data_IF_268838010598
#
_entry.id   IF_268838010598
#
_cell.length_a   1.000
_cell.length_b   1.000
_cell.length_c   1.000
_cell.angle_alpha   90.00
_cell.angle_beta   90.00
_cell.angle_gamma   90.00
#
_symmetry.space_group_name_H-M   'P 1'
#
loop_
_entity.id
_entity.type
_entity.pdbx_description
1 polymer ?
#
# COMPACT_ATOMS: atom_id res chain seq x y z
N UNK A 1 21.94 6.76 35.02
CA UNK A 1 21.25 5.19 35.23
C UNK A 1 20.16 4.85 34.80
N UNK A 2 19.43 4.14 33.24
CA UNK A 2 18.21 4.19 33.23
C UNK A 2 18.01 2.94 33.49
N UNK A 3 16.46 3.21 34.54
CA UNK A 3 15.96 1.71 34.91
C UNK A 3 15.41 1.47 34.07
N UNK A 4 15.91 0.28 33.70
CA UNK A 4 15.32 -0.80 33.26
C UNK A 4 13.95 -1.03 33.50
N UNK A 5 12.71 -1.13 33.00
CA UNK A 5 11.62 -1.21 33.26
C UNK A 5 11.44 -2.87 33.25
N UNK A 6 11.82 -3.58 34.44
CA UNK A 6 11.49 -4.52 34.79
C UNK A 6 9.91 -5.47 34.92
N UNK A 7 9.40 -5.66 33.79
CA UNK A 7 8.30 -5.72 32.88
C UNK A 7 7.65 -7.52 34.07
N UNK A 8 8.74 -8.12 34.27
CA UNK A 8 8.86 -9.63 35.02
C UNK A 8 8.93 -9.32 36.36
N UNK A 9 8.53 -9.82 37.17
CA UNK A 9 8.26 -9.93 38.70
C UNK A 9 10.22 -11.13 38.76
N UNK A 10 10.74 -10.75 40.03
CA UNK A 10 12.04 -11.22 39.96
C UNK A 10 12.04 -12.64 40.68
N UNK A 11 10.69 -13.17 40.87
CA UNK A 11 10.30 -14.69 41.45
C UNK A 11 10.70 -15.28 40.89
N UNK A 12 9.80 -14.94 39.04
CA UNK A 12 9.46 -15.66 38.06
C UNK A 12 11.31 -15.52 37.28
N UNK A 13 11.97 -15.02 37.31
CA UNK A 13 13.90 -14.81 37.34
C UNK A 13 14.23 -15.79 37.94
N UNK A 14 13.90 -15.93 39.47
CA UNK A 14 14.67 -16.72 40.40
C UNK A 14 15.69 -17.99 40.01
N UNK A 15 17.08 -17.96 40.22
CA UNK A 15 18.06 -19.11 39.63
C UNK A 15 17.47 -20.05 40.04
N UNK A 16 16.90 -20.47 40.81
CA UNK A 16 15.93 -22.01 41.40
C UNK A 16 14.63 -22.42 40.27
N UNK A 17 14.20 -21.32 39.64
CA UNK A 17 13.05 -21.74 38.87
C UNK A 17 13.70 -21.45 37.26
N UNK A 18 14.46 -20.72 36.82
CA UNK A 18 15.86 -21.03 35.68
C UNK A 18 16.41 -22.43 35.69
N UNK A 19 16.84 -22.68 36.29
CA UNK A 19 17.83 -23.85 36.64
C UNK A 19 16.71 -25.72 36.46
N UNK A 20 15.26 -25.13 36.36
CA UNK A 20 14.27 -25.85 35.78
C UNK A 20 14.65 -26.42 33.75
N UNK A 21 15.11 -25.24 33.57
CA UNK A 21 15.09 -24.63 32.03
C UNK A 21 16.91 -25.39 31.31
N UNK A 22 16.42 -26.14 30.66
CA UNK A 22 18.06 -26.84 30.26
C UNK A 22 18.24 -26.39 28.64
N UNK A 23 17.24 -26.23 28.16
CA UNK A 23 17.10 -26.43 26.72
C UNK A 23 16.45 -25.50 25.85
N UNK A 24 16.31 -24.56 24.86
CA UNK A 24 15.40 -23.18 24.34
C UNK A 24 14.01 -23.77 24.06
N UNK A 25 13.69 -25.57 24.47
CA UNK A 25 12.65 -25.91 24.10
C UNK A 25 11.49 -25.84 25.23
N UNK A 26 12.77 -26.64 26.32
CA UNK A 26 11.97 -26.24 27.53
C UNK A 26 11.59 -24.83 27.94
N UNK A 27 12.21 -23.69 27.51
CA UNK A 27 11.70 -22.48 27.73
C UNK A 27 9.92 -21.95 26.80
N UNK A 28 10.52 -22.58 25.63
CA UNK A 28 9.18 -22.24 24.64
C UNK A 28 8.01 -23.17 24.91
N UNK A 29 8.13 -24.57 25.95
CA UNK A 29 6.87 -25.56 26.33
C UNK A 29 6.48 -24.57 27.74
N UNK A 30 7.37 -23.81 28.55
CA UNK A 30 6.75 -23.30 29.83
C UNK A 30 6.10 -22.09 29.09
N UNK A 31 6.37 -21.29 28.19
CA UNK A 31 5.99 -19.71 27.95
C UNK A 31 4.34 -20.23 27.24
N UNK A 32 4.31 -21.43 26.54
CA UNK A 32 3.19 -22.24 26.10
C UNK A 32 2.39 -22.72 26.73
N UNK A 33 2.41 -22.79 28.38
CA UNK A 33 1.73 -23.50 29.33
C UNK A 33 1.03 -22.05 30.06
N UNK A 34 2.49 -21.32 30.44
CA UNK A 34 1.97 -20.07 30.75
C UNK A 34 0.77 -18.81 30.07
N UNK A 35 1.10 -18.64 28.80
CA UNK A 35 0.33 -18.25 27.91
C UNK A 35 -1.14 -19.00 28.08
N UNK A 36 -1.21 -20.00 28.43
CA UNK A 36 -2.67 -20.75 28.10
C UNK A 36 -3.21 -20.16 29.19
N UNK A 37 -2.49 -20.73 31.02
CA UNK A 37 -2.85 -20.27 31.78
C UNK A 37 -3.76 -18.73 31.86
N UNK A 38 -2.76 -17.89 31.45
CA UNK A 38 -2.95 -16.48 31.59
C UNK A 38 -4.35 -15.99 30.73
N UNK A 39 -4.55 -17.04 29.40
CA UNK A 39 -5.38 -16.70 28.72
C UNK A 39 -6.94 -17.38 29.84
N UNK A 40 -6.71 -18.35 30.20
CA UNK A 40 -8.00 -19.22 31.44
C UNK A 40 -8.25 -18.25 32.29
N UNK A 41 -6.91 -17.75 33.06
CA UNK A 41 -7.22 -16.81 34.44
C UNK A 41 -7.76 -15.21 33.71
N UNK A 42 -7.91 -14.82 32.46
CA UNK A 42 -8.20 -13.48 31.98
C UNK A 42 -9.59 -14.15 31.76
N UNK A 43 -10.17 -15.32 30.93
CA UNK A 43 -11.38 -15.57 30.90
C UNK A 43 -12.42 -15.66 32.47
N UNK A 44 -11.70 -16.29 33.57
CA UNK A 44 -12.19 -16.39 34.76
C UNK A 44 -12.76 -14.87 35.31
N UNK A 45 -12.00 -13.77 34.82
CA UNK A 45 -11.97 -12.46 35.42
C UNK A 45 -13.08 -12.01 34.62
N UNK A 46 -12.93 -12.15 32.98
CA UNK A 46 -14.07 -11.40 32.37
C UNK A 46 -15.74 -12.36 32.96
N UNK A 47 -15.96 -13.67 33.20
CA UNK A 47 -17.06 -13.90 33.44
C UNK A 47 -16.71 -14.01 35.51
N UNK A 48 -16.70 -13.49 35.80
CA UNK A 48 -16.68 -12.37 37.05
C UNK A 48 -17.16 -11.27 36.85
N UNK A 49 -16.89 -10.34 36.52
CA UNK A 49 -17.35 -9.20 35.47
C UNK A 49 -18.85 -9.32 35.21
N UNK A 50 -19.01 -10.35 34.47
CA UNK A 50 -19.93 -10.52 33.33
C UNK A 50 -21.17 -11.33 34.36
N UNK A 51 -20.91 -11.81 35.39
CA UNK A 51 -22.04 -12.41 36.49
C UNK A 51 -21.86 -11.36 37.61
N UNK A 52 -21.03 -10.78 37.92
CA UNK A 52 -20.88 -9.29 38.75
C UNK A 52 -20.68 -10.23 40.41
N UNK A 53 -20.24 -11.48 40.40
CA UNK A 53 -19.67 -11.77 41.22
C UNK A 53 -18.59 -12.86 41.40
N UNK A 54 -17.67 -12.99 41.79
CA UNK A 54 -16.40 -13.96 42.02
C UNK A 54 -17.01 -15.61 42.25
N UNK A 55 -15.96 -16.28 41.64
CA UNK A 55 -15.76 -18.38 41.78
C UNK A 55 -16.26 -18.14 43.29
N UNK A 56 -17.32 -18.74 43.39
CA UNK A 56 -17.42 -19.60 45.17
C UNK A 56 -18.33 -18.12 45.71
N UNK A 57 -18.40 -17.37 45.26
CA UNK A 57 -18.89 -15.98 46.38
C UNK A 57 -20.41 -16.49 46.64
N UNK A 58 -20.96 -16.28 48.38
CA UNK A 58 -22.30 -16.78 48.55
C UNK A 58 -23.20 -15.54 47.65
N UNK A 59 -22.86 -13.83 47.55
CA UNK A 59 -23.39 -13.32 46.52
C UNK A 59 -23.70 -13.35 45.24
N UNK A 60 -23.32 -14.73 44.57
CA UNK A 60 -23.87 -15.46 43.42
C UNK A 60 -25.52 -16.43 43.87
N UNK A 61 -25.75 -16.85 45.06
CA UNK A 61 -27.19 -17.12 45.42
C UNK A 61 -28.46 -16.18 44.77
N UNK A 62 -28.87 -16.86 44.21
CA UNK A 62 -29.83 -16.12 43.52
C UNK A 62 -29.82 -15.48 42.36
N UNK A 63 -28.75 -15.17 41.95
CA UNK A 63 -28.41 -13.64 40.89
C UNK A 63 -28.76 -13.62 39.70
N UNK A 64 -29.99 -15.19 39.23
CA UNK A 64 -30.72 -14.93 37.82
C UNK A 64 -29.58 -16.19 36.93
N UNK A 65 -28.57 -15.69 37.20
CA UNK A 65 -27.19 -16.44 36.22
C UNK A 65 -26.16 -16.70 37.13
N UNK A 66 -25.27 -17.99 36.33
CA UNK A 66 -24.85 -18.93 37.41
C UNK A 66 -23.42 -19.40 36.20
N UNK A 67 -22.28 -19.61 36.89
CA UNK A 67 -21.37 -20.34 35.66
C UNK A 67 -22.20 -21.94 35.51
N UNK A 68 -21.74 -22.28 34.79
CA UNK A 68 -22.42 -23.40 33.96
C UNK A 68 -21.00 -24.79 33.35
N UNK A 69 -20.02 -24.46 33.88
CA UNK A 69 -19.00 -25.13 33.65
C UNK A 69 -17.83 -24.74 32.83
N UNK A 70 -17.31 -25.42 32.30
CA UNK A 70 -16.42 -24.70 30.67
C UNK A 70 -16.82 -25.74 29.73
N UNK A 71 -15.68 -25.56 28.51
CA UNK A 71 -15.59 -26.26 27.73
C UNK A 71 -14.02 -26.14 27.16
N UNK A 72 -13.39 -27.27 26.56
CA UNK A 72 -12.03 -27.34 25.83
C UNK A 72 -12.36 -26.23 24.40
N UNK A 73 -11.40 -25.56 24.42
CA UNK A 73 -11.28 -24.97 22.93
C UNK A 73 -9.72 -25.06 22.57
N UNK A 74 -9.38 -25.34 21.48
CA UNK A 74 -8.32 -25.32 20.69
C UNK A 74 -7.58 -23.96 20.04
N UNK A 75 -6.99 -23.35 20.65
CA UNK A 75 -5.98 -22.20 20.26
C UNK A 75 -4.79 -22.35 19.43
N UNK A 76 -4.85 -21.77 18.32
CA UNK A 76 -3.18 -21.51 18.01
C UNK A 76 -2.62 -20.43 18.39
N UNK A 77 -1.56 -19.73 18.65
CA UNK A 77 -0.66 -19.13 19.21
C UNK A 77 0.89 -19.11 18.62
N UNK A 78 1.13 -18.11 18.83
CA UNK A 78 2.82 -17.94 18.52
C UNK A 78 4.16 -18.83 19.12
N UNK A 79 3.13 -19.22 20.19
CA UNK A 79 4.32 -20.51 20.94
C UNK A 79 3.29 -21.64 20.53
N UNK A 80 2.43 -22.43 19.51
CA UNK A 80 1.90 -23.45 19.19
C UNK A 80 0.72 -23.43 19.68
N UNK A 81 0.17 -24.77 19.28
CA UNK A 81 -1.36 -25.09 19.77
C UNK A 81 -1.61 -25.38 20.90
N UNK A 82 -2.36 -24.85 21.81
CA UNK A 82 -3.05 -25.16 22.91
C UNK A 82 -4.19 -24.96 23.20
N UNK A 83 -4.73 -25.86 24.06
CA UNK A 83 -5.89 -26.61 24.70
C UNK A 83 -6.18 -25.41 26.18
N UNK A 84 -7.26 -24.46 25.88
CA UNK A 84 -7.30 -23.74 27.53
C UNK A 84 -9.27 -23.94 27.21
N UNK A 85 -9.82 -23.84 28.80
CA UNK A 85 -11.17 -23.93 29.04
C UNK A 85 -11.86 -22.68 29.42
N UNK A 86 -12.34 -22.57 28.19
CA UNK A 86 -13.84 -21.54 28.07
C UNK A 86 -14.69 -21.54 29.00
N UNK A 87 -15.34 -20.42 30.74
CA UNK A 87 -16.21 -20.81 30.98
C UNK A 87 -17.66 -20.18 30.41
N UNK A 88 -18.73 -21.15 30.78
CA UNK A 88 -20.16 -21.10 30.52
C UNK A 88 -20.87 -20.31 31.21
N UNK A 89 -21.99 -19.18 31.03
CA UNK A 89 -22.33 -18.96 32.02
C UNK A 89 -24.42 -20.19 31.55
N UNK A 90 -24.97 -20.27 32.65
CA UNK A 90 -26.36 -20.70 32.27
C UNK A 90 -27.31 -20.46 31.36
N UNK A 91 -26.65 -18.67 31.43
CA UNK A 91 -27.30 -18.60 30.25
C UNK A 91 -27.52 -18.61 29.22
N UNK A 92 -26.11 -18.75 28.47
CA UNK A 92 -25.57 -18.40 27.67
C UNK A 92 -24.82 -17.47 26.63
N UNK A 93 -24.98 -15.86 27.65
CA UNK A 93 -25.05 -14.68 27.20
C UNK A 93 -22.93 -14.62 27.56
N UNK A 94 -22.37 -14.88 28.16
CA UNK A 94 -21.41 -14.96 27.90
C UNK A 94 -20.18 -14.78 26.86
N UNK A 95 -20.04 -13.95 26.49
CA UNK A 95 -19.36 -13.48 25.27
C UNK A 95 -17.61 -12.98 25.30
N UNK A 96 -16.89 -14.38 25.44
CA UNK A 96 -15.21 -13.66 26.22
C UNK A 96 -15.00 -12.66 24.90
N UNK A 97 -13.83 -11.77 25.78
CA UNK A 97 -13.43 -10.37 24.43
C UNK A 97 -11.63 -11.36 24.44
N UNK A 98 -11.35 -12.19 25.54
CA UNK A 98 -10.15 -11.91 24.98
C UNK A 98 -10.07 -13.27 24.52
N UNK A 99 -10.96 -14.02 24.19
CA UNK A 99 -10.93 -15.28 23.24
C UNK A 99 -12.24 -15.38 22.49
N UNK A 100 -12.64 -14.47 21.05
CA UNK A 100 -14.19 -14.70 20.81
C UNK A 100 -14.72 -15.99 20.67
N UNK A 101 -15.73 -16.86 20.65
CA UNK A 101 -16.19 -17.56 20.70
C UNK A 101 -15.74 -18.47 19.22
N UNK A 102 -15.78 -18.08 18.00
CA UNK A 102 -15.82 -18.38 16.89
C UNK A 102 -14.04 -18.63 16.07
N UNK A 103 -12.63 -17.79 17.32
CA UNK A 103 -11.60 -17.68 16.83
C UNK A 103 -11.14 -18.53 17.68
N UNK A 104 -10.28 -19.51 16.77
CA UNK A 104 -9.57 -20.40 17.11
C UNK A 104 -7.79 -19.82 16.71
N UNK A 105 -7.89 -18.76 16.16
CA UNK A 105 -5.94 -18.21 16.19
C UNK A 105 -5.92 -16.83 16.94
N UNK A 106 -4.74 -17.11 17.63
CA UNK A 106 -4.47 -15.72 18.13
C UNK A 106 -4.32 -14.58 16.88
N UNK A 107 -4.16 -13.74 17.57
CA UNK A 107 -4.18 -12.36 16.91
C UNK A 107 -3.02 -12.02 16.07
N UNK A 108 -1.54 -12.78 17.15
CA UNK A 108 -0.43 -13.05 16.09
C UNK A 108 0.03 -13.40 15.06
N UNK A 109 -0.99 -14.46 14.84
CA UNK A 109 -0.71 -15.75 14.12
C UNK A 109 -1.47 -14.93 12.91
N UNK A 110 -2.43 -14.30 12.23
CA UNK A 110 -2.88 -13.71 12.03
C UNK A 110 -2.34 -12.61 11.09
N UNK A 111 -1.48 -11.73 12.09
CA UNK A 111 -0.84 -10.85 11.83
C UNK A 111 0.48 -11.02 11.10
N UNK A 112 1.53 -12.33 11.55
CA UNK A 112 2.09 -12.63 10.75
C UNK A 112 2.00 -13.50 9.49
N UNK A 113 0.76 -13.85 9.22
CA UNK A 113 0.30 -14.29 8.04
C UNK A 113 0.07 -13.37 7.07
N UNK A 114 -0.78 -12.53 7.46
CA UNK A 114 -0.71 -10.88 6.25
C UNK A 114 0.77 -10.27 6.67
N UNK A 115 1.50 -10.07 7.41
CA UNK A 115 3.28 -9.74 7.09
C UNK A 115 3.57 -10.31 6.16
N UNK A 116 3.70 -12.00 5.97
CA UNK A 116 4.00 -12.80 5.31
C UNK A 116 3.77 -12.44 4.07
N UNK A 117 2.42 -12.55 3.63
CA UNK A 117 1.58 -12.09 2.51
C UNK A 117 2.26 -10.88 2.10
N UNK A 118 2.35 -10.26 2.53
CA UNK A 118 2.68 -8.51 2.16
C UNK A 118 4.31 -7.96 2.17
N UNK A 119 4.98 -9.28 2.27
CA UNK A 119 6.01 -9.63 1.68
C UNK A 119 6.33 -10.25 0.58
N UNK A 120 5.35 -10.94 0.09
CA UNK A 120 5.39 -11.06 -1.20
C UNK A 120 5.20 -12.62 -1.19
N UNK A 121 4.61 -13.23 -0.10
CA UNK A 121 4.73 -15.02 -0.09
C UNK A 121 3.59 -15.13 -0.66
N UNK A 122 3.34 -16.44 -1.96
CA UNK A 122 2.26 -16.98 -2.26
C UNK A 122 1.82 -17.97 -0.51
N UNK A 123 0.19 -18.46 -0.90
CA UNK A 123 -0.57 -19.01 0.47
C UNK A 123 0.20 -20.16 0.19
N UNK A 124 0.84 -20.81 -0.64
CA UNK A 124 1.44 -21.62 -0.59
C UNK A 124 2.98 -22.05 0.55
N UNK A 125 3.48 -20.94 -0.15
CA UNK A 125 4.99 -20.24 0.86
C UNK A 125 4.56 -20.28 2.18
N UNK A 126 3.81 -19.56 2.38
CA UNK A 126 3.53 -19.32 3.93
C UNK A 126 3.00 -20.30 4.64
N UNK A 127 1.83 -21.30 3.90
CA UNK A 127 1.34 -22.89 4.50
C UNK A 127 3.10 -23.51 4.92
N UNK A 128 4.45 -23.64 4.20
CA UNK A 128 4.84 -24.30 4.22
C UNK A 128 6.11 -23.54 5.34
N UNK A 129 6.11 -22.37 5.05
CA UNK A 129 7.45 -21.39 6.02
C UNK A 129 6.28 -21.24 7.54
N UNK A 130 4.68 -21.56 7.96
CA UNK A 130 4.28 -21.64 8.82
C UNK A 130 4.50 -23.30 9.80
N UNK A 131 4.52 -24.00 8.99
CA UNK A 131 4.95 -25.63 9.36
C UNK A 131 5.79 -25.52 9.55
N UNK A 132 6.62 -24.95 9.20
CA UNK A 132 8.38 -25.49 9.26
C UNK A 132 9.23 -24.41 10.06
N UNK A 133 9.08 -23.22 10.06
CA UNK A 133 9.63 -22.58 11.28
C UNK A 133 8.43 -22.47 12.52
N UNK A 134 7.29 -21.82 12.65
CA UNK A 134 6.48 -21.74 13.57
C UNK A 134 5.90 -23.20 13.67
N UNK A 135 6.09 -24.45 13.77
CA UNK A 135 5.34 -25.56 14.22
C UNK A 135 3.82 -25.38 14.24
N UNK A 136 3.40 -24.66 12.86
CA UNK A 136 1.98 -24.49 13.08
C UNK A 136 1.07 -24.85 11.83
N UNK A 137 -0.07 -25.77 11.80
CA UNK A 137 -0.29 -26.07 10.45
C UNK A 137 -1.44 -25.46 10.48
N UNK A 138 -1.37 -24.60 9.29
CA UNK A 138 -2.23 -23.96 8.36
C UNK A 138 -2.86 -24.15 7.19
N UNK A 139 -3.86 -24.31 6.64
CA UNK A 139 -4.24 -24.58 5.00
C UNK A 139 -4.26 -23.81 4.18
N UNK A 140 -3.61 -23.50 2.99
CA UNK A 140 -4.02 -22.31 2.02
C UNK A 140 -5.55 -21.96 2.32
N UNK A 141 -6.29 -22.61 2.52
CA UNK A 141 -8.07 -22.46 2.62
C UNK A 141 -7.72 -21.45 3.65
N UNK A 142 -7.37 -21.80 4.88
CA UNK A 142 -7.11 -21.00 6.50
C UNK A 142 -6.26 -19.59 6.09
N UNK A 143 -5.21 -19.91 5.25
CA UNK A 143 -4.24 -18.61 5.14
C UNK A 143 -5.00 -17.86 4.03
N UNK A 144 -6.22 -18.11 2.92
CA UNK A 144 -6.59 -16.96 1.80
C UNK A 144 -7.96 -16.66 3.12
N UNK A 145 -8.51 -17.23 3.85
CA UNK A 145 -9.64 -16.89 4.63
C UNK A 145 -9.29 -15.36 5.65
N UNK A 146 -7.75 -15.55 5.96
CA UNK A 146 -7.17 -14.36 7.12
C UNK A 146 -6.74 -13.77 5.94
N UNK A 147 -5.77 -13.62 4.63
CA UNK A 147 -5.58 -12.80 4.01
C UNK A 147 -7.06 -11.74 3.48
N UNK A 148 -8.15 -12.72 3.22
CA UNK A 148 -9.08 -12.13 2.32
C UNK A 148 -9.66 -10.81 3.78
N UNK A 149 -9.51 -10.92 4.88
CA UNK A 149 -9.49 -9.97 5.78
C UNK A 149 -8.98 -8.71 5.31
N UNK A 150 -8.12 -8.53 4.27
CA UNK A 150 -7.00 -7.33 4.25
C UNK A 150 -8.39 -6.51 2.81
N UNK A 151 -9.13 -7.57 2.46
CA UNK A 151 -10.24 -6.68 1.70
C UNK A 151 -11.05 -5.71 2.07
N UNK A 152 -11.26 -5.34 3.11
CA UNK A 152 -12.52 -4.86 3.46
C UNK A 152 -11.37 -3.48 3.88
N UNK A 153 -10.27 -3.69 4.42
CA UNK A 153 -9.57 -2.47 4.77
C UNK A 153 -9.12 -1.53 3.78
N UNK A 154 -8.72 -2.62 2.87
CA UNK A 154 -8.30 -2.07 1.55
C UNK A 154 -9.74 -1.22 0.50
N UNK A 155 -10.56 -1.63 0.98
CA UNK A 155 -11.96 -0.79 0.30
C UNK A 155 -12.11 0.23 1.47
N UNK A 156 -11.91 0.10 2.59
CA UNK A 156 -12.13 1.34 3.14
C UNK A 156 -11.17 2.58 3.34
N UNK A 157 -10.07 1.97 2.84
CA UNK A 157 -8.93 2.33 2.48
C UNK A 157 -8.98 3.45 0.91
N UNK A 158 -9.27 2.59 -0.37
CA UNK A 158 -9.84 3.24 -1.46
C UNK A 158 -10.99 4.43 -1.54
N UNK A 159 -12.16 4.47 -0.89
CA UNK A 159 -13.28 5.14 -0.26
C UNK A 159 -12.88 5.82 0.76
N UNK A 160 -11.92 6.28 1.11
CA UNK A 160 -11.71 7.19 2.34
C UNK A 160 -11.61 8.60 1.77
N UNK A 161 -12.00 9.36 2.26
CA UNK A 161 -11.76 11.07 1.79
C UNK A 161 -10.46 11.31 1.42
N UNK A 162 -10.73 12.29 0.51
CA UNK A 162 -9.19 12.80 0.51
C UNK A 162 -9.13 14.55 0.65
N UNK A 163 -7.97 14.97 0.33
CA UNK A 163 -7.59 16.63 1.04
C UNK A 163 -8.44 17.20 -0.41
N UNK A 164 -8.95 18.23 -0.17
CA UNK A 164 -10.03 19.34 -1.02
C UNK A 164 -8.66 20.12 -2.56
N UNK A 165 -7.36 19.53 -1.90
CA UNK A 165 -6.51 20.37 -3.29
C UNK A 165 -5.11 19.60 -2.72
N UNK A 166 -4.74 19.43 -4.12
CA UNK A 166 -3.49 18.64 -4.19
C UNK A 166 -2.20 19.34 -5.26
N UNK A 167 -1.52 19.73 -5.22
CA UNK A 167 -0.38 20.96 -5.71
C UNK A 167 -0.11 19.96 -6.91
N UNK A 168 0.38 18.22 -6.61
CA UNK A 168 0.49 17.66 -8.03
C UNK A 168 0.19 16.31 -7.60
N UNK A 169 -0.49 15.77 -8.80
CA UNK A 169 -1.04 14.31 -8.60
C UNK A 169 -0.61 13.93 -10.09
N UNK A 170 0.29 12.51 -9.80
CA UNK A 170 1.04 11.58 -10.73
C UNK A 170 0.06 10.72 -11.00
N UNK A 171 0.03 10.38 -12.16
CA UNK A 171 -0.41 9.01 -12.79
C UNK A 171 -0.08 8.14 -13.77
N UNK A 172 0.19 6.50 -13.05
CA UNK A 172 0.81 5.90 -14.33
C UNK A 172 0.16 4.62 -14.05
N UNK A 173 0.53 3.42 -15.05
CA UNK A 173 -0.35 2.17 -14.51
C UNK A 173 0.78 0.91 -14.34
N UNK A 174 0.82 0.04 -13.63
CA UNK A 174 2.03 -1.09 -13.36
C UNK A 174 1.03 -2.62 -13.63
N UNK A 175 1.65 -2.94 -14.68
CA UNK A 175 0.73 -4.29 -15.42
C UNK A 175 1.38 -5.54 -14.48
N UNK A 176 0.18 -6.29 -14.05
CA UNK A 176 0.14 -7.57 -13.78
C UNK A 176 -0.33 -8.90 -14.78
N UNK A 177 0.11 -9.86 -14.21
CA UNK A 177 -0.85 -10.95 -14.91
C UNK A 177 -1.48 -11.70 -14.04
N UNK A 178 -2.88 -11.66 -14.55
CA UNK A 178 -4.04 -12.34 -13.75
C UNK A 178 -4.76 -13.13 -14.33
N UNK A 179 -5.37 -14.16 -13.51
CA UNK A 179 -6.28 -15.38 -14.19
C UNK A 179 -7.80 -14.89 -13.83
N UNK A 180 -8.05 -14.52 -15.82
CA UNK A 180 -9.26 -14.46 -15.56
C UNK A 180 -9.99 -15.57 -16.74
N UNK A 181 -11.56 -16.17 -16.40
CA UNK A 181 -11.52 -17.10 -17.31
C UNK A 181 -10.73 -18.20 -17.69
N UNK A 182 -10.09 -18.67 -16.25
CA UNK A 182 -8.93 -19.95 -17.20
C UNK A 182 -7.75 -19.49 -17.62
N UNK A 183 -7.72 -17.93 -18.18
CA UNK A 183 -6.73 -18.04 -19.03
C UNK A 183 -6.02 -16.94 -18.32
N UNK A 184 -5.09 -16.38 -18.32
CA UNK A 184 -3.68 -15.73 -17.82
C UNK A 184 -3.36 -14.81 -18.74
N UNK A 185 -4.11 -13.42 -18.59
CA UNK A 185 -4.12 -12.29 -19.26
C UNK A 185 -3.44 -10.96 -18.10
N UNK A 186 -3.30 -10.12 -19.27
CA UNK A 186 -2.92 -8.82 -18.44
C UNK A 186 -3.66 -7.92 -18.37
N UNK A 187 -3.82 -7.69 -16.86
CA UNK A 187 -4.07 -6.61 -16.11
C UNK A 187 -3.40 -5.18 -15.68
N UNK A 188 -3.86 -3.94 -15.61
CA UNK A 188 -3.39 -2.75 -15.21
C UNK A 188 -3.88 -2.51 -14.19
N UNK A 189 -3.32 -1.98 -12.64
CA UNK A 189 -3.37 -1.27 -11.67
C UNK A 189 -2.80 -0.12 -11.84
N UNK A 190 -3.76 1.18 -11.76
CA UNK A 190 -3.49 2.40 -12.09
C UNK A 190 -3.56 2.86 -11.00
N UNK A 191 -2.46 4.03 -10.32
CA UNK A 191 -2.27 4.70 -9.38
C UNK A 191 -2.10 6.23 -9.43
N UNK A 192 -3.02 7.08 -8.60
CA UNK A 192 -2.15 8.08 -8.18
C UNK A 192 -2.29 8.23 -7.29
N UNK A 193 -0.91 9.21 -7.51
CA UNK A 193 0.20 9.88 -5.71
C UNK A 193 -0.14 11.20 -5.97
N UNK A 194 -0.43 11.93 -5.13
CA UNK A 194 -0.62 13.15 -4.63
C UNK A 194 0.32 13.65 -3.78
N UNK A 195 0.37 14.83 -3.93
CA UNK A 195 1.21 15.74 -3.23
C UNK A 195 0.60 16.86 -2.53
N UNK A 196 0.85 16.75 -1.16
CA UNK A 196 -0.21 17.44 -0.13
C UNK A 196 0.23 18.83 0.20
N UNK A 197 0.03 20.17 0.31
CA UNK A 197 0.08 21.37 0.84
C UNK A 197 1.21 21.18 1.96
N UNK A 198 0.93 20.13 2.73
CA UNK A 198 2.33 19.83 3.86
C UNK A 198 3.92 18.99 3.18
N UNK A 199 3.99 19.40 2.13
CA UNK A 199 5.11 18.51 1.27
C UNK A 199 5.15 17.09 1.45
N UNK A 200 4.20 16.65 2.28
CA UNK A 200 4.46 14.79 2.22
C UNK A 200 3.33 14.40 0.83
N UNK A 201 3.79 13.06 0.45
CA UNK A 201 2.76 12.34 0.04
C UNK A 201 2.31 11.46 0.22
N UNK A 202 1.17 10.97 -0.96
CA UNK A 202 -0.02 10.34 -0.58
C UNK A 202 -0.75 9.28 -1.56
N UNK A 203 -0.83 8.17 -1.83
CA UNK A 203 -1.53 7.61 -2.71
C UNK A 203 -2.54 7.59 -2.60
N UNK A 204 -3.64 8.22 -3.41
CA UNK A 204 -5.17 8.83 -3.68
C UNK A 204 -5.85 7.01 -3.88
N UNK A 205 -5.38 6.37 -4.31
CA UNK A 205 -6.17 4.77 -4.90
C UNK A 205 -5.49 4.44 -5.60
N UNK A 206 -6.02 3.10 -5.67
CA UNK A 206 -5.68 1.88 -7.08
C UNK A 206 -6.79 1.39 -7.86
N UNK A 207 -6.71 1.22 -8.94
CA UNK A 207 -7.98 0.84 -9.90
C UNK A 207 -7.08 -0.05 -10.88
N UNK A 208 -8.08 -1.63 -10.84
CA UNK A 208 -7.92 -1.93 -12.15
C UNK A 208 -8.93 -2.01 -13.14
N UNK A 209 -8.23 -1.85 -13.95
CA UNK A 209 -8.62 -2.34 -15.61
C UNK A 209 -7.60 -3.60 -16.56
N UNK A 210 -8.41 -4.26 -17.28
CA UNK A 210 -7.59 -4.50 -18.65
C UNK A 210 -7.26 -3.84 -19.57
N UNK A 211 -7.84 -2.28 -19.96
CA UNK A 211 -7.30 -1.27 -20.75
C UNK A 211 -6.77 -0.15 -20.60
N UNK A 212 -6.22 0.36 -20.60
CA UNK A 212 -5.65 1.77 -20.25
C UNK A 212 -6.60 2.90 -21.49
N UNK A 213 -7.56 3.65 -21.15
CA UNK A 213 -8.46 4.52 -22.10
C UNK A 213 -8.67 5.54 -21.39
N UNK A 214 -8.88 6.68 -22.03
CA UNK A 214 -9.57 7.93 -21.58
C UNK A 214 -10.95 7.49 -20.86
N UNK A 215 -11.92 6.99 -20.97
CA UNK A 215 -12.69 6.25 -20.53
C UNK A 215 -13.15 6.13 -19.29
N UNK A 216 -12.07 4.71 -18.77
CA UNK A 216 -11.30 4.54 -17.80
C UNK A 216 -10.74 5.39 -16.79
N UNK A 217 -10.19 6.47 -17.15
CA UNK A 217 -9.47 7.40 -16.18
C UNK A 217 -10.28 8.93 -16.20
N UNK A 218 -11.69 8.78 -17.03
CA UNK A 218 -12.42 9.87 -16.77
C UNK A 218 -13.05 9.11 -15.47
N UNK A 219 -13.19 8.08 -15.48
CA UNK A 219 -13.49 6.95 -14.10
C UNK A 219 -12.89 7.15 -12.44
N UNK A 220 -11.53 7.11 -12.97
CA UNK A 220 -10.55 7.30 -11.93
C UNK A 220 -10.66 8.84 -11.25
N UNK A 221 -10.48 9.78 -12.32
CA UNK A 221 -10.52 11.03 -11.95
C UNK A 221 -12.13 11.76 -11.92
N UNK A 222 -13.20 10.89 -11.39
CA UNK A 222 -14.33 11.06 -11.04
C UNK A 222 -14.39 10.66 -9.51
N UNK A 223 -14.14 9.11 -9.10
CA UNK A 223 -13.54 9.01 -7.92
C UNK A 223 -12.65 9.70 -6.93
N UNK A 224 -11.71 10.34 -7.65
CA UNK A 224 -11.35 11.13 -6.88
C UNK A 224 -11.82 12.69 -6.52
N UNK A 225 -12.83 13.19 -7.79
CA UNK A 225 -13.53 14.24 -6.76
C UNK A 225 -14.49 13.85 -6.00
N UNK A 226 -15.80 12.38 -6.20
CA UNK A 226 -16.60 12.26 -5.16
C UNK A 226 -15.68 11.64 -3.63
N UNK A 227 -14.74 11.63 -3.70
CA UNK A 227 -14.06 11.46 -2.13
C UNK A 227 -13.88 12.99 -2.23
N UNK A 228 -13.59 13.87 -2.22
CA UNK A 228 -13.62 15.16 -1.60
C UNK A 228 -12.42 16.21 -2.56
N UNK A 229 -11.71 15.69 -3.63
CA UNK A 229 -10.82 16.31 -4.12
C UNK A 229 -11.36 17.22 -5.43
N UNK A 230 -11.58 18.73 -5.13
CA UNK A 230 -11.97 19.63 -5.95
C UNK A 230 -11.03 20.58 -6.20
N UNK A 231 -9.95 20.48 -6.33
CA UNK A 231 -8.66 21.05 -7.28
C UNK A 231 -7.54 20.08 -7.39
N UNK A 232 -6.32 19.96 -8.45
CA UNK A 232 -5.56 19.40 -8.85
C UNK A 232 -4.88 20.97 -9.62
N UNK A 233 -3.53 21.07 -8.90
CA UNK A 233 -2.65 22.52 -9.69
C UNK A 233 -1.84 22.06 -10.83
N UNK A 234 -1.37 21.14 -10.83
CA UNK A 234 -0.83 20.29 -11.64
C UNK A 234 -0.65 18.62 -12.04
N UNK A 235 -1.35 18.29 -12.89
CA UNK A 235 -1.25 16.44 -13.16
C UNK A 235 -0.53 16.12 -13.99
N UNK A 236 0.51 15.02 -13.97
CA UNK A 236 1.47 14.24 -14.51
C UNK A 236 0.92 13.14 -14.71
N UNK A 237 0.82 12.54 -16.04
CA UNK A 237 0.66 11.76 -16.78
C UNK A 237 1.59 10.99 -17.83
N UNK A 238 1.29 9.91 -18.51
CA UNK A 238 1.58 9.41 -19.95
C UNK A 238 0.92 10.52 -21.25
N UNK A 239 1.43 10.05 -21.91
CA UNK A 239 0.96 10.06 -22.75
C UNK A 239 -0.34 9.42 -23.78
N UNK A 240 -1.50 9.44 -23.29
CA UNK A 240 -1.76 8.37 -24.19
C UNK A 240 -3.41 9.44 -24.53
N UNK A 241 -3.99 9.10 -25.42
CA UNK A 241 -4.84 9.99 -26.37
C UNK A 241 -5.80 9.95 -25.61
N UNK A 242 -6.34 11.79 -25.86
CA UNK A 242 -7.52 11.94 -25.01
C UNK A 242 -7.31 12.32 -23.57
N UNK A 243 -6.49 11.53 -22.50
CA UNK A 243 -6.18 11.83 -21.31
C UNK A 243 -6.47 13.04 -20.85
N UNK A 244 -5.53 14.27 -21.43
CA UNK A 244 -5.32 15.69 -21.16
C UNK A 244 -6.80 16.03 -21.14
N UNK A 245 -7.96 15.64 -22.35
CA UNK A 245 -8.64 16.63 -22.69
C UNK A 245 -10.29 15.95 -21.45
N UNK A 246 -9.48 14.51 -21.45
CA UNK A 246 -10.27 13.72 -19.84
C UNK A 246 -10.40 14.78 -18.31
N UNK A 247 -8.62 14.89 -18.46
CA UNK A 247 -8.36 15.60 -17.27
C UNK A 247 -8.90 17.21 -16.98
N UNK A 248 -8.86 17.81 -18.18
CA UNK A 248 -9.41 19.17 -18.46
C UNK A 248 -11.24 19.03 -18.41
N UNK A 249 -12.04 17.90 -18.65
CA UNK A 249 -13.53 17.96 -18.09
C UNK A 249 -13.74 17.71 -16.91
N UNK A 250 -12.80 17.40 -15.80
CA UNK A 250 -13.21 16.99 -14.48
C UNK A 250 -12.52 17.72 -13.94
N UNK A 251 -10.93 18.27 -13.98
CA UNK A 251 -10.62 19.46 -13.44
C UNK A 251 -9.71 20.51 -14.37
N UNK A 252 -10.52 21.81 -14.76
CA UNK A 252 -10.51 22.90 -15.74
C UNK A 252 -9.35 23.36 -15.65
N UNK A 253 -8.92 23.72 -14.60
CA UNK A 253 -8.09 24.53 -13.95
C UNK A 253 -6.35 23.87 -13.66
N UNK A 254 -6.68 22.59 -13.79
CA UNK A 254 -5.28 21.91 -13.64
C UNK A 254 -4.18 22.23 -15.09
N UNK A 255 -2.94 22.39 -14.36
CA UNK A 255 -2.17 22.24 -15.62
C UNK A 255 -1.40 21.03 -16.00
N UNK A 256 -1.68 20.47 -17.12
CA UNK A 256 -1.28 19.11 -17.68
C UNK A 256 -0.19 19.35 -18.38
N UNK A 257 1.05 18.37 -17.52
CA UNK A 257 2.56 17.91 -17.86
C UNK A 257 2.28 16.13 -18.66
N UNK A 258 2.76 16.11 -19.58
CA UNK A 258 3.37 14.55 -20.03
C UNK A 258 4.74 14.67 -19.93
N UNK A 259 4.71 13.12 -19.23
CA UNK A 259 6.01 12.79 -18.74
C UNK A 259 6.51 12.64 -20.41
N UNK A 260 8.26 13.34 -19.67
CA UNK A 260 9.22 13.75 -20.96
C UNK A 260 10.12 11.91 -20.90
N UNK A 261 9.76 11.49 -20.10
CA UNK A 261 10.77 10.31 -20.06
C UNK A 261 9.79 8.95 -20.60
N UNK A 262 8.35 9.23 -20.50
CA UNK A 262 7.86 8.27 -21.38
C UNK A 262 7.76 8.45 -22.59
N UNK A 263 7.89 9.62 -23.00
CA UNK A 263 8.34 10.40 -24.24
C UNK A 263 9.06 9.80 -25.26
N UNK A 264 10.61 9.97 -23.91
CA UNK A 264 11.74 9.84 -24.65
C UNK A 264 11.55 8.02 -25.35
N UNK A 265 11.05 7.06 -24.38
CA UNK A 265 11.12 5.95 -24.33
C UNK A 265 10.17 5.25 -25.62
N UNK A 266 9.25 5.67 -25.57
CA UNK A 266 8.38 5.55 -27.11
C UNK A 266 9.12 6.28 -28.32
N UNK A 267 9.57 7.36 -28.32
CA UNK A 267 10.43 8.11 -29.29
C UNK A 267 11.99 6.88 -29.88
N UNK A 268 12.68 6.24 -28.69
CA UNK A 268 13.28 5.21 -29.22
C UNK A 268 13.05 3.89 -29.62
N UNK A 269 11.41 3.39 -29.46
CA UNK A 269 10.66 2.31 -30.29
C UNK A 269 10.68 2.62 -31.77
N UNK A 270 11.17 3.38 -32.23
CA UNK A 270 11.29 3.60 -33.60
C UNK A 270 13.22 4.30 -34.17
N UNK A 271 13.60 3.92 -33.23
CA UNK A 271 15.26 4.36 -33.06
C UNK A 271 16.51 2.90 -33.36
N UNK A 272 17.05 2.77 -34.24
CA UNK A 272 17.70 1.31 -34.29
C UNK A 272 18.82 1.47 -32.70
N UNK A 273 19.17 0.25 -31.98
CA UNK A 273 20.05 0.09 -30.83
C UNK A 273 21.20 0.79 -31.33
N UNK A 274 22.24 0.70 -32.63
CA UNK A 274 23.27 1.54 -32.49
C UNK A 274 23.27 3.25 -32.21
N UNK A 275 22.00 3.81 -32.88
CA UNK A 275 21.59 4.95 -32.74
C UNK A 275 20.97 5.71 -31.58
N UNK A 276 20.19 4.69 -30.32
CA UNK A 276 20.00 4.85 -29.32
C UNK A 276 20.44 6.23 -28.20
N UNK A 277 21.89 5.74 -28.35
CA UNK A 277 22.94 6.33 -27.55
C UNK A 277 22.65 7.89 -27.69
N UNK A 278 23.41 8.42 -29.06
CA UNK A 278 23.48 9.60 -29.61
C UNK A 278 22.08 10.39 -29.79
N UNK A 279 20.81 9.51 -30.39
CA UNK A 279 19.15 10.31 -30.27
C UNK A 279 18.92 10.72 -28.65
N UNK A 280 19.12 10.07 -27.75
CA UNK A 280 18.55 10.49 -26.72
C UNK A 280 19.90 11.33 -25.99
N UNK A 281 21.07 11.40 -26.22
CA UNK A 281 21.88 12.57 -26.19
C UNK A 281 21.63 13.86 -26.47
N UNK A 282 21.26 13.10 -27.76
CA UNK A 282 20.11 14.72 -28.53
C UNK A 282 18.59 15.14 -27.87
N UNK A 283 18.29 14.26 -27.75
CA UNK A 283 16.68 14.42 -27.04
C UNK A 283 17.30 15.62 -26.08
N UNK A 284 18.49 15.14 -24.97
CA UNK A 284 18.52 15.54 -23.67
C UNK A 284 18.65 17.05 -23.64
N UNK A 285 18.82 17.85 -24.74
CA UNK A 285 18.76 19.47 -25.27
C UNK A 285 18.09 20.07 -24.95
N UNK A 286 16.75 19.04 -25.34
CA UNK A 286 15.46 20.19 -25.75
C UNK A 286 15.25 19.99 -24.00
N UNK A 287 15.12 19.04 -23.29
CA UNK A 287 13.93 19.10 -21.86
C UNK A 287 15.14 19.55 -20.84
N UNK A 288 16.59 19.95 -20.95
CA UNK A 288 17.78 20.52 -20.18
C UNK A 288 17.50 22.27 -20.59
N UNK A 289 16.82 22.13 -21.85
CA UNK A 289 16.98 23.79 -22.25
C UNK A 289 16.32 25.03 -20.75
N UNK A 290 16.96 26.23 -20.84
CA UNK A 290 16.42 27.13 -20.08
C UNK A 290 15.35 27.51 -20.25
N UNK A 291 14.51 27.86 -21.50
CA UNK A 291 13.16 27.94 -21.63
C UNK A 291 12.28 27.32 -23.44
N UNK A 292 11.41 27.92 -23.19
CA UNK A 292 10.78 26.90 -24.62
C UNK A 292 11.39 27.27 -25.75
N UNK A 293 11.39 28.43 -26.07
CA UNK A 293 12.46 28.99 -27.33
C UNK A 293 13.55 28.16 -27.65
N UNK A 294 14.06 27.91 -26.54
CA UNK A 294 15.54 27.35 -26.48
C UNK A 294 15.08 25.84 -27.46
N UNK A 295 14.22 25.51 -26.06
CA UNK A 295 14.39 24.04 -26.52
C UNK A 295 13.33 23.92 -27.40
N UNK A 296 13.34 24.83 -28.28
CA UNK A 296 12.15 24.53 -29.75
C UNK A 296 13.43 24.60 -30.70
N UNK A 297 14.32 25.48 -30.62
CA UNK A 297 15.26 25.43 -31.03
C UNK A 297 16.19 23.90 -31.75
N UNK A 298 16.02 23.46 -30.59
CA UNK A 298 16.51 22.34 -30.06
C UNK A 298 15.98 20.69 -30.71
N UNK A 299 14.80 20.97 -30.85
CA UNK A 299 13.75 19.92 -31.64
C UNK A 299 14.18 20.33 -32.72
N UNK A 300 14.15 21.69 -33.22
CA UNK A 300 14.49 21.76 -35.22
C UNK A 300 15.95 20.69 -35.53
N UNK A 301 16.80 21.18 -34.23
CA UNK A 301 18.32 20.79 -34.67
C UNK A 301 18.21 18.66 -34.76
N UNK A 302 17.56 18.76 -33.39
CA UNK A 302 17.31 17.19 -33.73
C UNK A 302 16.23 16.57 -34.68
N UNK A 303 15.34 17.44 -35.06
CA UNK A 303 15.01 16.92 -36.47
C UNK A 303 15.72 17.47 -37.86
N UNK A 304 16.36 18.19 -37.93
CA UNK A 304 17.41 18.28 -39.25
C UNK A 304 18.39 17.24 -39.32
N UNK A 305 18.89 16.82 -37.85
CA UNK A 305 19.68 15.46 -37.57
C UNK A 305 19.10 13.97 -37.67
N UNK A 306 18.37 13.72 -37.38
CA UNK A 306 17.62 12.35 -37.05
C UNK A 306 16.29 12.46 -37.92
N UNK A 307 15.27 13.57 -38.37
CA UNK A 307 14.12 13.80 -39.15
C UNK A 307 14.28 12.76 -40.73
N UNK A 308 14.90 12.81 -40.82
CA UNK A 308 15.00 11.77 -42.10
C UNK A 308 15.15 10.20 -42.51
N UNK A 309 15.64 10.18 -40.81
CA UNK A 309 16.00 8.77 -40.71
C UNK A 309 14.96 8.16 -39.94
N UNK A 310 14.65 8.68 -38.69
CA UNK A 310 13.32 8.69 -37.74
C UNK A 310 12.36 9.75 -37.90
N UNK A 311 11.42 9.71 -38.63
CA UNK A 311 10.15 11.00 -39.19
C UNK A 311 9.26 11.02 -37.83
N UNK A 312 9.10 9.90 -37.77
CA UNK A 312 7.67 9.53 -36.41
C UNK A 312 7.88 9.46 -35.13
N UNK A 313 9.72 9.38 -34.88
CA UNK A 313 10.26 9.51 -33.45
C UNK A 313 9.90 11.29 -33.49
N UNK A 314 10.56 12.20 -34.35
CA UNK A 314 10.42 13.98 -34.33
C UNK A 314 8.92 14.07 -34.52
N UNK A 315 7.98 13.49 -34.67
CA UNK A 315 6.61 13.80 -34.83
C UNK A 315 5.56 13.45 -34.11
N UNK A 316 6.01 12.74 -33.24
CA UNK A 316 5.32 12.15 -32.28
C UNK A 316 6.05 13.72 -30.61
N UNK A 317 7.22 14.12 -31.08
CA UNK A 317 7.55 15.39 -30.21
C UNK A 317 6.74 17.00 -30.93
N UNK A 318 6.79 16.69 -32.10
CA UNK A 318 6.37 17.86 -32.65
C UNK A 318 4.39 17.54 -32.46
N UNK A 319 3.57 16.79 -32.38
CA UNK A 319 2.52 16.79 -32.02
C UNK A 319 2.09 16.67 -30.74
N UNK A 320 2.67 16.29 -29.77
CA UNK A 320 2.50 16.75 -28.28
C UNK A 320 3.36 17.73 -27.88
N UNK A 321 3.76 18.69 -28.35
CA UNK A 321 5.18 19.69 -27.72
C UNK A 321 4.18 20.27 -26.42
N UNK A 322 2.95 21.04 -26.92
CA UNK A 322 2.37 22.24 -25.79
C UNK A 322 2.39 21.31 -24.33
N UNK A 323 2.07 20.08 -24.35
CA UNK A 323 1.78 18.94 -23.26
C UNK A 323 3.21 18.39 -22.58
N UNK A 324 4.02 18.94 -23.03
CA UNK A 324 5.43 17.98 -23.06
C UNK A 324 5.88 19.38 -22.63
N UNK A 325 5.97 20.58 -22.88
CA UNK A 325 6.30 21.43 -22.84
C UNK A 325 6.14 22.04 -21.59
N UNK A 326 4.92 22.05 -21.08
CA UNK A 326 4.27 22.79 -19.97
C UNK A 326 4.99 22.95 -18.87
N UNK A 327 5.95 22.34 -18.47
CA UNK A 327 6.51 22.59 -17.26
C UNK A 327 7.69 23.43 -17.03
N UNK A 328 8.32 23.85 -18.57
CA UNK A 328 8.62 25.53 -19.14
C UNK A 328 7.97 26.68 -17.54
N UNK A 329 6.80 26.63 -17.74
CA UNK A 329 6.38 27.86 -17.30
C UNK A 329 6.43 28.04 -15.85
N UNK A 330 6.88 26.66 -15.08
CA UNK A 330 7.25 26.75 -13.93
C UNK A 330 8.96 27.25 -13.73
N UNK A 331 8.95 27.01 -12.52
CA UNK A 331 10.14 27.48 -11.85
C UNK A 331 11.16 26.21 -11.63
N UNK A 332 12.36 26.53 -11.44
CA UNK A 332 13.63 25.35 -11.58
C UNK A 332 12.86 23.79 -10.55
N UNK A 333 12.69 24.43 -9.46
CA UNK A 333 12.30 23.64 -8.56
C UNK A 333 11.08 22.72 -8.36
N UNK A 334 10.06 23.49 -8.79
CA UNK A 334 8.50 23.07 -9.83
C UNK A 334 8.83 21.82 -11.09
N UNK A 335 9.65 22.49 -11.69
CA UNK A 335 9.89 21.65 -13.37
C UNK A 335 10.66 20.49 -12.88
N UNK A 336 11.90 20.14 -11.83
CA UNK A 336 12.59 19.06 -11.70
C UNK A 336 11.54 18.20 -10.71
N UNK A 337 10.42 18.29 -10.35
CA UNK A 337 9.15 17.00 -10.04
C UNK A 337 8.16 16.62 -10.99
N UNK A 338 7.98 17.77 -11.94
CA UNK A 338 6.96 17.22 -13.30
C UNK A 338 7.11 17.23 -14.35
N UNK A 339 8.32 17.27 -15.08
CA UNK A 339 9.15 17.11 -16.04
C UNK A 339 9.50 15.11 -16.25
N UNK A 340 9.22 14.67 -14.99
CA UNK A 340 8.86 13.20 -15.14
C UNK A 340 8.21 12.63 -13.88
N UNK A 341 7.74 11.24 -14.71
CA UNK A 341 6.86 10.64 -13.67
C UNK A 341 8.00 9.83 -12.51
N UNK A 342 8.91 10.19 -12.39
CA UNK A 342 10.33 8.95 -11.61
C UNK A 342 9.62 8.89 -9.94
N UNK A 343 8.91 9.74 -9.57
CA UNK A 343 7.87 9.95 -8.25
C UNK A 343 7.12 8.07 -8.49
N UNK A 344 6.56 8.07 -9.10
CA UNK A 344 5.27 6.74 -9.23
C UNK A 344 5.81 6.06 -10.11
N UNK A 345 7.32 6.13 -11.37
CA UNK A 345 7.81 4.64 -11.51
C UNK A 345 8.49 4.47 -10.04
N UNK A 346 9.35 4.83 -9.00
CA UNK A 346 9.89 4.51 -7.88
C UNK A 346 9.26 3.78 -7.24
N UNK A 347 8.24 4.12 -7.16
CA UNK A 347 6.52 3.01 -6.31
C UNK A 347 6.08 2.12 -6.71
N UNK A 348 6.31 1.99 -8.41
CA UNK A 348 5.89 1.29 -8.76
C UNK A 348 7.11 0.12 -9.25
N UNK A 349 8.26 0.49 -9.09
CA UNK A 349 9.36 -0.52 -8.56
C UNK A 349 9.68 -0.41 -7.15
N UNK A 350 9.35 0.07 -6.60
CA UNK A 350 8.95 -0.88 -5.01
C UNK A 350 7.81 -2.22 -4.89
N UNK A 351 6.81 -1.39 -5.40
CA UNK A 351 5.30 -2.55 -5.73
C UNK A 351 5.78 -3.62 -6.23
N UNK A 352 6.48 -3.78 -7.24
CA UNK A 352 7.60 -5.04 -7.87
C UNK A 352 8.26 -5.70 -7.10
N UNK A 353 8.79 -5.12 -6.38
CA UNK A 353 9.96 -5.83 -5.11
C UNK A 353 9.14 -7.01 -4.66
N UNK A 354 7.77 -6.57 -4.03
CA UNK A 354 6.73 -7.90 -3.08
C UNK A 354 5.99 -8.21 -3.77
N UNK A 355 5.86 -8.37 -5.47
CA UNK A 355 5.40 -8.93 -6.10
C UNK A 355 5.90 -10.01 -7.16
N UNK A 356 7.38 -9.99 -6.87
CA UNK A 356 8.41 -10.19 -7.99
C UNK A 356 8.26 -11.94 -7.59
N UNK A 357 8.06 -12.09 -7.32
CA UNK A 357 8.01 -13.86 -6.78
C UNK A 357 6.29 -14.60 -7.32
N UNK A 358 5.49 -13.53 -7.77
CA UNK A 358 4.62 -14.32 -7.99
C UNK A 358 4.15 -13.68 -9.86
N UNK A 359 4.60 -15.10 -10.35
CA UNK A 359 3.88 -15.11 -11.96
C UNK A 359 2.69 -14.57 -12.53
N UNK A 360 1.98 -14.88 -11.75
CA UNK A 360 0.21 -14.47 -12.43
C UNK A 360 -0.22 -14.54 -10.97
N UNK A 361 -1.53 -13.97 -10.80
CA UNK A 361 -2.42 -13.92 -9.80
C UNK A 361 -3.61 -14.57 -9.98
N UNK A 362 -4.51 -15.24 -8.72
CA UNK A 362 -5.19 -15.81 -9.11
C UNK A 362 -6.77 -15.15 -9.69
N UNK A 363 -6.37 -14.03 -8.84
CA UNK A 363 -7.57 -13.20 -9.27
C UNK A 363 -7.51 -11.49 -9.11
N UNK A 364 -8.67 -10.93 -9.68
CA UNK A 364 -8.11 -9.03 -9.25
C UNK A 364 -8.27 -9.34 -7.93
N UNK A 365 -9.11 -9.21 -6.79
CA UNK A 365 -8.88 -9.25 -5.53
C UNK A 365 -7.74 -9.70 -4.94
N UNK A 366 -6.57 -11.02 -5.52
CA UNK A 366 -5.27 -11.18 -4.82
C UNK A 366 -4.41 -10.04 -5.36
N UNK A 367 -4.65 -9.62 -6.50
CA UNK A 367 -3.81 -8.36 -6.90
C UNK A 367 -3.72 -7.32 -6.12
N UNK A 368 -5.17 -6.68 -6.32
CA UNK A 368 -5.23 -5.69 -5.33
C UNK A 368 -4.70 -5.35 -3.69
N UNK A 369 -5.42 -7.04 -3.08
CA UNK A 369 -4.88 -7.16 -1.77
C UNK A 369 -2.94 -6.85 -1.39
N UNK A 370 -2.41 -7.81 -2.42
CA UNK A 370 -0.88 -7.77 -2.44
C UNK A 370 -0.74 -5.86 -2.68
N UNK A 371 -1.03 -5.31 -3.66
CA UNK A 371 -0.40 -4.29 -4.21
C UNK A 371 -1.21 -3.03 -2.56
N UNK A 372 -2.23 -3.37 -2.27
CA UNK A 372 -2.63 -2.50 -1.04
C UNK A 372 -1.56 -2.54 0.05
N UNK A 373 -1.13 -3.66 0.53
CA UNK A 373 -0.41 -4.38 1.59
C UNK A 373 0.89 -3.64 1.31
N UNK A 374 1.57 -3.90 -0.17
CA UNK A 374 2.42 -3.28 -0.63
C UNK A 374 2.84 -1.68 -0.33
N UNK A 375 1.63 -1.10 -0.96
CA UNK A 375 1.49 0.49 -0.87
C UNK A 375 1.54 1.04 0.88
N UNK A 376 0.70 0.09 1.58
CA UNK A 376 1.24 0.37 3.38
C UNK A 376 2.23 0.27 3.61
N UNK A 377 3.36 -0.42 3.59
CA UNK A 377 4.17 -0.52 3.97
C UNK A 377 5.59 0.38 3.77
N UNK A 378 5.33 1.02 1.79
CA UNK A 378 5.98 1.89 1.21
C UNK A 378 5.45 3.82 2.16
N UNK A 379 4.25 3.59 2.46
CA UNK A 379 3.89 5.26 2.32
C UNK A 379 4.02 5.43 4.19
N UNK A 380 4.13 4.27 5.19
CA UNK A 380 4.83 3.79 6.21
C UNK A 380 6.59 4.63 6.12
N UNK A 381 6.53 4.86 4.97
CA UNK A 381 8.02 5.59 5.08
C UNK A 381 8.25 6.92 4.50
N UNK A 382 6.89 7.40 4.36
CA UNK A 382 6.63 8.82 3.77
C UNK A 382 6.16 9.84 4.81
N UNK A 383 7.28 10.24 5.74
CA UNK A 383 7.54 10.65 6.59
C UNK A 383 7.79 12.02 6.69
N UNK A 384 8.54 11.97 5.94
CA UNK A 384 9.01 14.04 5.70
C UNK A 384 8.86 14.22 4.10
N UNK A 385 8.32 15.57 4.23
CA UNK A 385 8.19 16.40 2.87
C UNK A 385 9.43 16.00 1.41
N UNK A 386 9.13 16.52 0.65
CA UNK A 386 9.66 16.24 -0.44
C UNK A 386 11.00 17.43 -0.46
N UNK A 387 12.07 17.37 -0.61
CA UNK A 387 13.29 17.90 -0.85
C UNK A 387 13.01 19.33 -1.25
N UNK A 388 13.95 20.32 -0.63
CA UNK A 388 13.28 21.97 -0.29
C UNK A 388 12.11 22.25 -0.48
N UNK A 389 11.27 21.64 0.61
CA UNK A 389 9.82 22.30 0.59
C UNK A 389 9.48 23.42 0.97
N UNK A 390 10.04 24.35 1.39
CA UNK A 390 9.83 25.42 1.89
C UNK A 390 9.70 26.27 0.47
N UNK A 391 10.87 26.11 -0.10
CA UNK A 391 11.37 26.89 -1.79
C UNK A 391 10.26 26.57 -2.18
N UNK A 392 9.82 25.15 -2.60
CA UNK A 392 8.62 24.61 -3.66
C UNK A 392 7.58 25.41 -3.50
N UNK A 393 6.95 25.55 -1.80
CA UNK A 393 5.35 25.60 -1.53
C UNK A 393 5.41 27.41 -1.46
N UNK A 394 6.46 28.12 -1.57
CA UNK A 394 6.40 29.16 -1.65
C UNK A 394 6.34 29.95 -3.18
N UNK A 395 7.18 29.18 -4.35
CA UNK A 395 6.74 29.07 -5.53
C UNK A 395 5.84 28.46 -6.05
N UNK A 396 4.81 27.67 -5.36
CA UNK A 396 3.83 27.32 -5.73
C UNK A 396 2.44 28.30 -5.64
N UNK A 397 2.82 29.04 -3.99
CA UNK A 397 2.04 30.46 -3.78
C UNK A 397 1.87 31.38 -4.08
N UNK A 398 2.74 32.05 -5.11
CA UNK A 398 3.08 32.81 -5.67
C UNK A 398 2.46 32.70 -7.53
N UNK A 399 2.69 31.39 -7.83
CA UNK A 399 1.89 31.03 -8.89
C UNK A 399 0.52 30.46 -9.02
N UNK A 400 0.04 30.34 -7.89
CA UNK A 400 -1.45 29.71 -7.46
C UNK A 400 -2.27 30.44 -6.33
N UNK A 401 -2.00 31.77 -6.28
CA UNK A 401 -2.48 32.39 -4.94
C UNK A 401 -3.54 31.87 -4.24
N UNK A 402 -4.79 32.52 -5.23
CA UNK A 402 -6.16 32.32 -5.78
C UNK A 402 -6.79 30.92 -4.50
N UNK A 403 -5.57 29.76 -5.16
CA UNK A 403 -5.85 28.04 -5.42
C UNK A 403 -5.62 27.35 -4.00
N UNK A 404 -5.04 28.01 -3.19
CA UNK A 404 -3.92 27.24 -2.11
C UNK A 404 -4.30 28.29 -1.08
N UNK A 405 -5.38 27.53 -0.12
CA UNK A 405 -5.64 27.70 1.23
C UNK A 405 -4.99 27.92 2.28
N UNK A 406 -4.29 28.38 3.08
CA UNK A 406 -3.40 28.01 4.07
C UNK A 406 -4.37 28.23 5.49
#
# INVERSE_FOLDING_TARGET
MKEKNQVVPDEVLSKEFLSRFKTEADVSKFLKQLHAQVLEKMLEGEMDAHLGYEKNSVTGNNSGNSRNGSYPKKIQTEHGESVISIPRDRNGQFEPIAVPKHESRGLSIEKLVISLYAKGMSVSDIEEEMREIYEIELSTSAISIITNKVNQAAQEWQNRPLDPVYLIVWMDGIVFKVRDNGKIINKTVYLCVGLKQNGLKEVLGMWVGKSESSSFWMGVLTDLKARGVQDILITCTDNLNGFTDTIRSIFPQSSTQICVVHQIRNSCKYVVYKDKKEFTADMKNIYNAPNKEVAATELDNLEKKWGGKYPYAILSWRNNWDDLTVFFQFPLEIRKIIYTTNLIENLNGKIRKYTKSKLSFPSDDAVKKTVYLSLMEIEKKWTQPIHNWGLIMNQFMLIFENRIQI
#
